data_IF_126697383379
#
_entry.id   IF_126697383379
#
_cell.length_a   1.000
_cell.length_b   1.000
_cell.length_c   1.000
_cell.angle_alpha   90.00
_cell.angle_beta   90.00
_cell.angle_gamma   90.00
#
_symmetry.space_group_name_H-M   'P 1'
#
loop_
_entity.id
_entity.type
_entity.pdbx_description
1 polymer ?
#
# COMPACT_ATOMS: atom_id res chain seq x y z
N UNK A 1 -4.22 6.16 -11.78
CA UNK A 1 -4.92 5.97 -10.74
C UNK A 1 -5.86 7.64 -10.64
N UNK A 2 -6.88 7.99 -10.03
CA UNK A 2 -7.33 9.18 -8.90
C UNK A 2 -6.94 9.37 -7.66
N UNK A 3 -6.28 10.37 -6.85
CA UNK A 3 -6.46 9.83 -5.82
C UNK A 3 -7.90 9.39 -4.91
N UNK A 4 -7.39 8.67 -3.88
CA UNK A 4 -8.67 7.63 -2.90
C UNK A 4 -9.01 8.66 -1.75
N UNK A 5 -10.34 9.13 -1.78
CA UNK A 5 -10.29 10.20 -0.14
C UNK A 5 -10.98 9.35 0.47
N UNK A 6 -10.87 9.53 1.91
CA UNK A 6 -11.65 8.62 2.54
C UNK A 6 -13.18 9.09 3.00
N UNK A 7 -13.87 8.81 2.83
CA UNK A 7 -15.35 9.16 2.99
C UNK A 7 -16.11 8.65 4.54
N UNK A 8 -16.95 9.41 4.94
CA UNK A 8 -17.85 9.08 6.13
C UNK A 8 -18.29 7.45 6.25
N UNK A 9 -18.43 7.23 5.09
CA UNK A 9 -19.31 6.23 4.80
C UNK A 9 -18.88 4.79 4.69
N UNK A 10 -17.19 5.64 4.95
CA UNK A 10 -16.34 3.60 5.08
C UNK A 10 -15.68 3.51 6.39
N UNK A 11 -16.35 4.56 7.33
CA UNK A 11 -15.97 4.71 8.73
C UNK A 11 -16.65 3.13 9.27
N UNK A 12 -15.59 1.87 10.02
CA UNK A 12 -16.10 0.99 10.37
C UNK A 12 -17.08 1.49 11.92
N UNK A 13 -16.68 2.54 12.15
CA UNK A 13 -17.13 2.48 13.46
C UNK A 13 -16.09 2.79 14.35
N UNK A 14 -14.57 2.26 14.51
CA UNK A 14 -13.52 1.84 15.29
C UNK A 14 -13.00 2.70 14.96
N UNK A 15 -12.12 4.00 15.61
CA UNK A 15 -11.31 4.83 15.43
C UNK A 15 -9.97 4.24 14.87
N UNK A 16 -9.39 2.99 15.59
CA UNK A 16 -8.30 2.42 15.76
C UNK A 16 -7.85 2.13 13.70
N UNK A 17 -9.46 1.50 13.50
CA UNK A 17 -9.03 0.32 11.79
C UNK A 17 -9.91 1.30 11.41
N UNK A 18 -10.24 2.83 11.60
CA UNK A 18 -10.53 3.82 10.31
C UNK A 18 -9.10 4.57 10.66
N UNK A 19 -8.36 4.92 11.46
CA UNK A 19 -7.37 5.38 11.16
C UNK A 19 -6.40 4.93 10.44
N UNK A 20 -6.17 3.60 10.90
CA UNK A 20 -5.22 2.58 10.13
C UNK A 20 -5.14 2.75 8.47
N UNK A 21 -6.47 2.25 8.31
CA UNK A 21 -7.31 2.52 6.59
C UNK A 21 -6.56 3.99 6.05
N UNK A 22 -7.11 4.69 6.96
CA UNK A 22 -6.21 6.13 6.48
C UNK A 22 -5.15 6.38 6.33
N UNK A 23 -4.29 5.99 6.90
CA UNK A 23 -3.32 5.89 7.13
C UNK A 23 -2.28 5.29 5.32
N UNK A 24 -2.84 4.02 5.56
CA UNK A 24 -2.92 3.48 4.07
C UNK A 24 -3.11 3.91 2.47
N UNK A 25 -4.31 4.45 2.83
CA UNK A 25 -4.16 5.42 1.97
C UNK A 25 -4.21 6.83 1.39
N UNK A 26 -3.14 7.51 2.53
CA UNK A 26 -2.40 8.27 2.69
C UNK A 26 -0.86 8.07 1.53
N UNK A 27 -0.63 6.91 2.24
CA UNK A 27 0.64 6.16 1.25
C UNK A 27 0.51 5.69 -0.13
N UNK A 28 -0.43 5.32 -0.62
CA UNK A 28 -0.96 4.74 -1.81
C UNK A 28 -1.24 6.49 -2.37
N UNK A 29 -2.25 6.99 -1.78
CA UNK A 29 -2.04 8.83 -2.73
C UNK A 29 -0.48 9.63 -2.97
N UNK A 30 0.24 9.27 -1.65
CA UNK A 30 1.67 10.14 -1.74
C UNK A 30 2.38 8.76 -2.90
N UNK A 31 2.36 7.68 -3.08
CA UNK A 31 2.82 6.98 -4.41
C UNK A 31 2.49 7.57 -5.82
N UNK A 32 1.51 7.48 -6.10
CA UNK A 32 0.64 8.18 -7.01
C UNK A 32 1.25 9.62 -7.69
N UNK A 33 1.55 10.15 -6.46
CA UNK A 33 1.90 11.41 -7.05
C UNK A 33 3.53 11.60 -7.19
N UNK A 34 4.44 10.46 -6.64
CA UNK A 34 5.45 10.29 -6.98
C UNK A 34 5.65 9.81 -7.99
N UNK A 35 4.95 8.48 -8.45
CA UNK A 35 5.26 8.00 -9.53
C UNK A 35 4.78 8.33 -10.55
N UNK A 36 3.85 9.39 -10.27
CA UNK A 36 3.18 10.11 -11.85
C UNK A 36 4.68 11.18 -12.09
N UNK A 37 5.50 11.31 -11.24
CA UNK A 37 6.25 12.03 -11.63
C UNK A 37 7.83 11.47 -12.36
N UNK A 38 7.68 10.32 -11.84
CA UNK A 38 8.87 8.93 -12.31
C UNK A 38 8.64 8.02 -13.60
N UNK A 39 9.01 8.59 -14.89
CA UNK A 39 7.92 7.19 -16.35
C UNK A 39 9.14 6.18 -15.45
N UNK A 40 10.20 6.23 -14.84
CA UNK A 40 11.12 4.62 -15.00
C UNK A 40 10.10 4.00 -13.81
N UNK A 41 8.61 3.95 -13.22
CA UNK A 41 8.32 3.13 -12.33
C UNK A 41 7.55 1.98 -12.46
N UNK A 42 7.42 1.52 -13.81
CA UNK A 42 6.31 0.71 -14.43
C UNK A 42 5.48 -0.48 -13.42
N UNK A 43 6.50 -1.21 -12.82
CA UNK A 43 6.08 -2.28 -12.04
C UNK A 43 5.23 -1.29 -10.40
N UNK A 44 5.91 -0.67 -10.44
CA UNK A 44 5.24 0.07 -9.15
C UNK A 44 3.91 0.85 -9.41
N UNK A 45 3.58 1.06 -10.65
CA UNK A 45 2.55 1.79 -11.42
C UNK A 45 1.43 0.74 -11.72
N UNK A 46 2.11 -0.82 -11.86
CA UNK A 46 0.96 -1.64 -11.76
C UNK A 46 0.50 -2.16 -10.97
N UNK A 47 1.47 -2.17 -9.50
CA UNK A 47 1.08 -2.56 -8.18
C UNK A 47 0.17 -1.32 -7.73
N UNK A 48 0.50 -0.13 -8.06
CA UNK A 48 -0.38 0.72 -7.59
C UNK A 48 -1.87 0.66 -8.17
N UNK A 49 -2.05 0.14 -9.55
CA UNK A 49 -3.42 -0.27 -10.10
C UNK A 49 -4.25 -1.15 -9.58
N UNK A 50 -3.57 -2.40 -9.41
CA UNK A 50 -3.82 -2.99 -8.49
C UNK A 50 -4.34 -2.80 -7.31
N UNK A 51 -3.67 -2.53 -6.70
CA UNK A 51 -3.97 -2.08 -5.01
C UNK A 51 -5.03 -1.05 -4.90
N UNK A 52 -4.80 -0.20 -5.58
CA UNK A 52 -5.94 0.95 -5.99
C UNK A 52 -7.76 0.15 -6.22
N UNK A 53 -7.91 -0.97 -7.47
CA UNK A 53 -8.80 -1.38 -7.54
C UNK A 53 -9.05 -2.36 -6.15
N UNK A 54 -8.72 -3.33 -5.71
CA UNK A 54 -8.81 -4.07 -4.21
C UNK A 54 -9.03 -2.92 -3.21
N UNK A 55 -8.53 -1.31 -3.02
CA UNK A 55 -9.03 -0.88 -1.97
C UNK A 55 -10.53 -0.25 -2.72
N UNK A 56 -10.58 -0.08 -3.58
CA UNK A 56 -12.03 0.13 -4.19
C UNK A 56 -13.58 -0.70 -4.02
N UNK A 57 -12.44 -2.21 -3.91
CA UNK A 57 -13.60 -3.16 -4.09
C UNK A 57 -13.94 -3.13 -2.56
N UNK A 58 -12.64 -3.08 -1.63
CA UNK A 58 -12.45 -3.25 -0.02
C UNK A 58 -13.30 -2.27 0.57
N UNK A 59 -13.36 -0.91 0.12
CA UNK A 59 -14.21 0.33 0.70
C UNK A 59 -15.54 -0.29 0.33
N UNK A 60 -15.86 -0.57 -0.47
CA UNK A 60 -17.27 -1.12 -0.99
C UNK A 60 -17.64 -2.49 -0.08
N UNK A 61 -17.07 -3.22 0.98
CA UNK A 61 -17.44 -4.04 1.59
C UNK A 61 -17.78 -3.43 2.66
N UNK A 62 -19.12 -3.07 3.47
CA UNK A 62 -19.44 -2.56 4.27
C UNK A 62 -19.37 -3.25 5.84
N UNK A 63 -18.35 -4.68 5.70
CA UNK A 63 -18.57 -5.58 7.06
C UNK A 63 -17.22 -5.78 7.65
N UNK A 64 -16.16 -5.52 7.04
CA UNK A 64 -15.03 -5.86 7.69
C UNK A 64 -14.26 -4.96 8.26
N UNK A 65 -14.14 -3.97 7.75
CA UNK A 65 -13.31 -2.76 8.08
C UNK A 65 -11.92 -2.67 8.04
N UNK A 66 -11.26 -3.66 7.83
CA UNK A 66 -9.76 -3.61 7.57
C UNK A 66 -9.62 -4.35 6.43
N UNK A 67 -8.60 -3.78 5.43
CA UNK A 67 -7.87 -4.26 4.17
C UNK A 67 -7.08 -4.89 4.50
N UNK A 68 -7.55 -6.31 5.01
CA UNK A 68 -7.19 -7.70 5.07
C UNK A 68 -6.49 -8.36 3.43
N UNK A 69 -7.03 -8.15 2.54
CA UNK A 69 -6.78 -8.58 1.59
C UNK A 69 -5.65 -7.67 0.75
N UNK A 70 -5.41 -6.34 1.24
CA UNK A 70 -4.54 -5.66 0.72
C UNK A 70 -3.27 -5.63 1.24
N UNK A 71 -3.06 -5.87 3.04
CA UNK A 71 -2.09 -6.45 3.53
C UNK A 71 -1.58 -7.50 3.29
N UNK A 72 -2.17 -8.96 2.78
CA UNK A 72 -1.91 -9.53 2.33
C UNK A 72 -1.09 -9.62 0.67
N UNK A 73 -1.66 -8.59 -0.18
CA UNK A 73 -1.37 -8.53 -1.32
C UNK A 73 0.26 -7.65 -1.00
N UNK A 74 0.15 -6.60 -0.45
CA UNK A 74 1.44 -6.01 -0.23
C UNK A 74 2.93 -6.69 0.71
N UNK A 75 2.10 -7.92 1.31
CA UNK A 75 3.27 -8.42 1.69
C UNK A 75 4.02 -9.60 0.57
N UNK A 76 2.77 -10.10 -0.02
CA UNK A 76 3.36 -10.92 -1.33
C UNK A 76 4.50 -9.79 -2.36
N UNK A 77 3.58 -9.05 -2.76
CA UNK A 77 4.02 -7.94 -3.76
C UNK A 77 5.69 -7.22 -3.55
N UNK A 78 5.63 -7.03 -2.30
CA UNK A 78 7.11 -6.23 -1.60
C UNK A 78 8.05 -7.14 -0.93
N UNK A 79 9.21 -6.81 -1.29
CA UNK A 79 10.13 -6.01 -2.22
C UNK A 79 9.49 -6.07 -3.74
N UNK A 80 9.52 -5.29 -4.74
CA UNK A 80 9.44 -4.93 -5.65
C UNK A 80 10.42 -6.15 -6.74
N UNK A 81 10.16 -6.53 -7.12
CA UNK A 81 11.09 -7.37 -7.98
C UNK A 81 12.20 -5.64 -9.17
N UNK A 82 11.64 -5.11 -9.69
CA UNK A 82 12.39 -4.20 -10.28
C UNK A 82 13.28 -3.14 -9.37
N UNK A 83 13.05 -3.33 -8.34
CA UNK A 83 14.23 -2.45 -7.05
C UNK A 83 15.44 -2.20 -7.42
N UNK A 84 16.36 -3.54 -8.47
CA UNK A 84 17.66 -3.52 -8.51
C UNK A 84 18.03 -3.48 -9.73
N UNK A 85 16.95 -2.10 -10.47
CA UNK A 85 17.72 -1.73 -11.84
C UNK A 85 18.09 -0.20 -11.29
N UNK A 86 19.20 0.23 -11.75
CA UNK A 86 19.64 1.44 -11.58
C UNK A 86 18.90 3.03 -11.80
N UNK A 87 18.12 3.29 -12.08
CA UNK A 87 17.20 3.97 -11.98
C UNK A 87 15.96 4.31 -10.86
N UNK A 88 15.58 2.25 -10.02
CA UNK A 88 15.07 2.51 -9.03
C UNK A 88 15.94 2.94 -7.67
N UNK A 89 17.27 2.77 -8.12
CA UNK A 89 18.33 3.04 -7.01
C UNK A 89 18.52 4.09 -6.81
N UNK A 90 18.16 5.20 -7.80
CA UNK A 90 18.34 6.61 -8.36
C UNK A 90 17.27 7.38 -7.57
N UNK A 91 15.86 6.85 -7.99
CA UNK A 91 14.49 7.44 -6.94
C UNK A 91 14.39 7.22 -6.25
N UNK A 92 14.64 6.06 -5.63
CA UNK A 92 14.89 5.10 -3.79
C UNK A 92 13.70 4.96 -3.56
N UNK A 93 12.04 4.95 -4.64
CA UNK A 93 10.89 5.21 -4.26
C UNK A 93 10.11 3.88 -3.85
N UNK A 94 10.84 2.58 -4.34
CA UNK A 94 10.65 1.47 -3.75
C UNK A 94 10.38 1.20 -2.51
N UNK A 95 11.99 1.53 -1.87
CA UNK A 95 12.55 1.45 -0.24
C UNK A 95 11.42 2.78 0.35
N UNK A 96 11.86 3.69 -0.53
CA UNK A 96 10.68 4.44 0.58
C UNK A 96 8.79 4.04 0.83
N UNK A 97 8.55 3.36 -0.40
CA UNK A 97 7.39 2.46 -0.50
C UNK A 97 7.34 1.33 0.83
N UNK A 98 8.27 0.48 0.58
CA UNK A 98 8.45 -0.38 1.50
C UNK A 98 8.68 0.00 2.83
N UNK A 99 9.68 0.76 3.57
CA UNK A 99 9.58 1.63 5.11
C UNK A 99 7.86 1.75 5.22
N UNK A 100 7.31 2.54 4.58
CA UNK A 100 6.05 3.26 4.19
C UNK A 100 5.00 1.75 5.00
N UNK A 101 4.86 1.35 4.35
CA UNK A 101 4.13 0.27 4.27
C UNK A 101 4.43 -0.71 5.48
N UNK A 102 5.80 -1.25 5.35
CA UNK A 102 6.03 -1.99 6.77
C UNK A 102 5.77 -1.19 7.85
N UNK A 103 5.75 0.23 8.13
CA UNK A 103 5.46 0.66 9.24
C UNK A 103 3.89 0.61 9.58
N UNK A 104 3.35 0.86 7.95
CA UNK A 104 2.23 0.71 8.19
C UNK A 104 1.10 -0.89 8.67
N UNK A 105 1.82 -1.83 8.31
CA UNK A 105 1.84 -3.10 8.58
C UNK A 105 2.36 -3.42 10.09
N UNK A 106 3.15 -2.89 10.63
CA UNK A 106 3.54 -2.90 12.06
C UNK A 106 2.68 -2.58 13.20
N UNK A 107 2.04 -1.87 12.81
CA UNK A 107 0.44 -1.48 13.55
C UNK A 107 -0.04 -2.99 13.98
N UNK A 108 0.21 -4.21 12.77
CA UNK A 108 -0.15 -5.81 12.82
C UNK A 108 0.90 -6.93 13.79
N UNK A 109 1.91 -6.26 13.16
CA UNK A 109 3.13 -6.75 13.60
C UNK A 109 3.43 -6.83 15.36
N UNK A 110 2.76 -7.15 15.81
CA UNK A 110 3.29 -7.79 16.80
C UNK A 110 2.68 -9.27 16.23
N UNK A 111 4.45 -9.54 14.96
CA UNK A 111 4.73 -10.88 14.76
C UNK A 111 5.65 -10.53 13.10
N UNK A 112 6.38 -11.02 13.19
CA UNK A 112 7.41 -11.63 12.62
C UNK A 112 7.53 -11.15 10.49
N UNK A 113 8.15 -10.47 10.18
CA UNK A 113 8.82 -11.01 8.54
C UNK A 113 9.99 -11.82 9.22
N UNK A 114 9.43 -12.89 9.33
CA UNK A 114 10.43 -14.31 8.86
C UNK A 114 9.15 -15.38 8.57
N UNK A 115 9.44 -14.93 7.02
CA UNK A 115 9.29 -16.54 6.44
C UNK A 115 10.39 -16.01 5.30
N UNK A 116 11.61 -16.09 5.45
CA UNK A 116 12.45 -16.32 4.47
C UNK A 116 12.52 -17.63 4.12
N UNK A 117 12.94 -17.95 2.29
CA UNK A 117 13.31 -18.85 1.40
C UNK A 117 13.21 -20.35 2.24
N UNK A 118 12.40 -20.72 1.96
CA UNK A 118 12.54 -22.48 1.24
C UNK A 118 12.88 -22.54 -0.45
#
# INVERSE_FOLDING_TARGET
MRRVRWKSKYSSGISKIDNHNKNLLNILNDLVIKANQLEHCQDLSDLHKHIGELVEIELQKIDTGQFKEIQDLLIMELPLAARNTQACHDCNLCDHLDEQVGQWLKLDKVNKFTVKNE
#
